data_IF_633798475019
#
_entry.id   IF_633798475019
#
_cell.length_a   1.000
_cell.length_b   1.000
_cell.length_c   1.000
_cell.angle_alpha   90.00
_cell.angle_beta   90.00
_cell.angle_gamma   90.00
#
_symmetry.space_group_name_H-M   'P 1'
#
loop_
_entity.id
_entity.type
_entity.pdbx_description
1 polymer ?
#
# COMPACT_ATOMS: atom_id res chain seq x y z
N UNK A 1 -2.41 -28.67 -32.81
CA UNK A 1 -1.86 -27.41 -32.71
C UNK A 1 -0.98 -26.83 -32.11
N UNK A 2 0.07 -26.85 -31.98
CA UNK A 2 1.00 -26.04 -30.37
C UNK A 2 1.21 -24.56 -30.70
N UNK A 3 0.86 -23.58 -29.91
CA UNK A 3 1.34 -22.52 -30.51
C UNK A 3 3.14 -22.56 -30.37
N UNK A 4 3.72 -21.71 -31.59
CA UNK A 4 4.62 -21.14 -31.00
C UNK A 4 4.92 -20.98 -29.52
N UNK A 5 6.51 -21.05 -28.86
CA UNK A 5 6.93 -20.79 -27.99
C UNK A 5 6.49 -19.08 -27.20
N UNK A 6 7.16 -18.45 -28.22
CA UNK A 6 6.93 -16.69 -28.57
C UNK A 6 6.00 -17.00 -27.52
N UNK A 7 4.45 -17.08 -28.50
CA UNK A 7 3.56 -16.77 -28.68
C UNK A 7 2.48 -16.84 -26.96
N UNK A 8 3.36 -17.99 -26.64
CA UNK A 8 2.56 -18.53 -25.40
C UNK A 8 3.26 -17.87 -24.08
N UNK A 9 4.51 -17.26 -24.24
CA UNK A 9 4.74 -16.55 -23.66
C UNK A 9 4.44 -15.15 -23.17
N UNK A 10 4.06 -14.07 -24.34
CA UNK A 10 3.68 -13.16 -24.27
C UNK A 10 2.01 -13.32 -24.34
N UNK A 11 1.45 -14.15 -24.29
CA UNK A 11 0.05 -14.49 -24.17
C UNK A 11 0.24 -14.94 -22.33
N UNK A 12 1.10 -15.01 -22.06
CA UNK A 12 1.03 -15.32 -20.57
C UNK A 12 2.00 -13.79 -19.85
N UNK A 13 2.44 -12.79 -20.45
CA UNK A 13 2.77 -11.76 -19.73
C UNK A 13 1.40 -10.58 -19.83
N UNK A 14 0.41 -10.92 -21.73
CA UNK A 14 -0.18 -10.30 -21.20
C UNK A 14 -1.47 -10.66 -20.13
N UNK A 15 -1.60 -12.30 -20.08
CA UNK A 15 -2.84 -12.42 -18.54
C UNK A 15 -2.47 -11.44 -17.57
N UNK A 16 -1.04 -11.69 -17.23
CA UNK A 16 -0.48 -11.37 -16.03
C UNK A 16 -0.49 -9.85 -15.78
N UNK A 17 -0.37 -9.14 -16.71
CA UNK A 17 -0.72 -7.72 -16.99
C UNK A 17 -2.08 -7.15 -17.11
N UNK A 18 -2.92 -8.09 -17.06
CA UNK A 18 -4.32 -8.17 -17.03
C UNK A 18 -4.90 -8.57 -15.59
N UNK A 19 -4.35 -9.42 -14.88
CA UNK A 19 -4.45 -9.91 -13.44
C UNK A 19 -3.77 -9.01 -12.41
N UNK A 20 -2.92 -8.07 -12.82
CA UNK A 20 -2.33 -7.27 -12.30
C UNK A 20 -3.65 -5.84 -12.16
N UNK A 21 -3.71 -5.62 -13.82
CA UNK A 21 -4.42 -3.93 -13.87
C UNK A 21 -5.80 -4.55 -13.21
N UNK A 22 -6.64 -5.69 -13.70
CA UNK A 22 -7.65 -6.17 -12.52
C UNK A 22 -7.74 -5.58 -10.97
N UNK A 23 -6.99 -6.24 -10.16
CA UNK A 23 -6.45 -6.15 -9.04
C UNK A 23 -6.47 -5.02 -8.26
N UNK A 24 -5.52 -4.56 -9.02
CA UNK A 24 -5.43 -2.81 -9.21
C UNK A 24 -6.47 -2.17 -9.13
N UNK A 25 -7.60 -2.22 -9.72
CA UNK A 25 -8.72 -1.76 -10.29
C UNK A 25 -9.66 -1.95 -9.31
N UNK A 26 -9.63 -3.09 -8.88
CA UNK A 26 -10.50 -3.46 -7.50
C UNK A 26 -10.36 -2.91 -6.44
N UNK A 27 -8.85 -2.97 -6.08
CA UNK A 27 -8.37 -2.25 -4.56
C UNK A 27 -8.59 -1.08 -4.44
N UNK A 28 -8.08 0.18 -5.83
CA UNK A 28 -8.21 1.88 -5.40
C UNK A 28 -10.27 1.43 -6.13
N UNK A 29 -11.05 0.89 -6.44
CA UNK A 29 -12.63 1.03 -6.64
C UNK A 29 -13.18 0.97 -4.98
N UNK A 30 -12.95 -0.11 -4.71
CA UNK A 30 -12.87 -0.22 -3.00
C UNK A 30 -12.29 1.18 -2.11
N UNK A 31 -11.19 1.53 -2.05
CA UNK A 31 -10.54 2.17 -1.91
C UNK A 31 -11.42 3.93 -1.92
N UNK A 32 -12.25 3.88 -3.20
CA UNK A 32 -13.04 5.21 -3.29
C UNK A 32 -14.02 4.95 -2.82
N UNK A 33 -15.41 3.85 -3.07
CA UNK A 33 -16.21 3.57 -2.76
C UNK A 33 -16.66 3.10 -1.51
N UNK A 34 -16.58 4.62 -0.62
CA UNK A 34 -16.69 4.37 0.82
C UNK A 34 -18.17 4.12 0.82
N UNK A 35 -18.54 3.36 1.60
CA UNK A 35 -20.23 3.19 2.44
C UNK A 35 -21.12 4.74 2.48
N UNK A 36 -22.17 4.74 1.93
CA UNK A 36 -22.13 5.84 1.87
C UNK A 36 -22.75 6.95 2.78
N UNK A 37 -22.89 5.61 4.33
CA UNK A 37 -23.36 6.14 5.17
C UNK A 37 -22.36 6.85 5.98
N UNK A 38 -20.43 6.18 5.66
CA UNK A 38 -19.14 6.16 6.43
C UNK A 38 -18.32 7.67 5.35
N UNK A 39 -18.87 7.80 4.15
CA UNK A 39 -18.48 8.82 3.17
C UNK A 39 -18.49 10.09 3.94
N UNK A 40 -19.13 10.60 4.87
CA UNK A 40 -19.40 12.05 5.60
C UNK A 40 -18.21 12.02 6.66
N UNK A 41 -17.79 10.82 7.17
CA UNK A 41 -16.77 10.71 8.63
C UNK A 41 -15.52 10.50 8.03
N UNK A 42 -15.19 9.73 6.36
CA UNK A 42 -14.24 9.39 5.93
C UNK A 42 -13.61 9.66 4.86
N UNK A 43 -14.52 11.04 4.38
CA UNK A 43 -13.88 11.89 3.15
C UNK A 43 -14.11 13.33 3.64
N UNK A 44 -13.09 14.01 3.26
CA UNK A 44 -13.09 15.69 3.08
C UNK A 44 -14.02 16.17 2.13
N UNK A 45 -14.18 17.80 2.22
CA UNK A 45 -14.96 18.84 1.40
C UNK A 45 -14.61 18.50 -0.12
N UNK A 46 -13.11 18.53 -0.25
CA UNK A 46 -12.08 18.13 -1.26
C UNK A 46 -12.34 16.44 -1.96
N UNK A 47 -12.89 15.57 -1.33
CA UNK A 47 -12.80 14.17 -1.33
C UNK A 47 -11.88 13.84 -1.09
N UNK A 48 -11.12 14.41 -0.32
CA UNK A 48 -9.78 13.28 0.31
C UNK A 48 -9.97 12.23 1.20
N UNK A 49 -9.25 11.13 1.19
CA UNK A 49 -9.83 10.12 1.92
C UNK A 49 -9.02 9.96 3.24
N UNK A 50 -9.81 10.04 4.34
CA UNK A 50 -9.58 9.50 5.52
C UNK A 50 -8.95 7.76 5.61
N UNK A 51 -8.36 7.35 6.60
CA UNK A 51 -8.06 6.33 7.24
C UNK A 51 -9.43 5.71 7.87
N UNK A 52 -9.74 4.73 7.94
CA UNK A 52 -10.52 3.75 8.80
C UNK A 52 -9.73 3.32 10.10
N UNK A 53 -9.08 2.91 10.15
CA UNK A 53 -8.08 2.35 11.59
C UNK A 53 -7.70 3.42 12.01
N UNK A 54 -7.84 3.60 13.29
CA UNK A 54 -6.84 4.13 13.97
C UNK A 54 -5.17 4.33 13.94
N UNK A 55 -5.20 2.65 13.67
CA UNK A 55 -3.50 2.84 13.67
C UNK A 55 -2.75 3.45 12.63
N UNK A 56 -3.75 3.59 11.36
CA UNK A 56 -3.21 3.50 10.11
C UNK A 56 -2.41 5.35 10.41
N UNK A 57 -2.94 6.35 11.53
CA UNK A 57 -2.99 8.01 11.54
C UNK A 57 -1.57 8.11 12.42
N UNK A 58 -1.32 6.95 13.29
CA UNK A 58 0.33 6.71 13.72
C UNK A 58 1.10 6.45 12.62
N UNK A 59 0.88 5.86 11.87
CA UNK A 59 2.35 5.69 10.79
C UNK A 59 1.87 6.58 9.72
N UNK A 60 0.71 7.31 9.46
CA UNK A 60 0.91 8.36 8.77
C UNK A 60 1.81 9.99 9.93
N UNK A 61 1.75 10.22 10.81
CA UNK A 61 2.62 10.40 11.54
C UNK A 61 3.62 10.50 11.41
N UNK A 62 4.36 9.36 11.62
CA UNK A 62 5.74 8.72 11.77
C UNK A 62 6.16 9.17 10.68
N UNK A 63 5.55 8.95 8.99
CA UNK A 63 5.97 9.37 7.99
C UNK A 63 6.20 10.32 7.84
N UNK A 64 5.55 11.52 7.88
CA UNK A 64 5.46 12.79 7.96
C UNK A 64 6.72 13.42 8.55
N UNK A 65 6.90 12.63 9.81
CA UNK A 65 8.12 13.42 10.92
C UNK A 65 8.98 13.19 9.98
N UNK A 66 9.24 11.59 9.22
CA UNK A 66 10.59 10.57 8.80
C UNK A 66 10.65 12.14 7.54
N UNK A 67 9.93 12.57 6.71
CA UNK A 67 9.83 13.93 5.45
C UNK A 67 10.29 15.37 6.31
N UNK A 68 9.80 15.40 7.70
CA UNK A 68 9.98 16.91 8.24
C UNK A 68 11.54 16.57 8.91
N UNK A 69 11.84 15.88 9.44
CA UNK A 69 12.74 15.64 10.75
C UNK A 69 13.79 14.33 10.07
N UNK A 70 13.51 13.83 9.16
CA UNK A 70 14.48 12.61 9.03
C UNK A 70 14.10 11.62 9.75
N UNK A 71 13.57 11.71 10.98
CA UNK A 71 13.26 10.66 11.83
C UNK A 71 11.53 10.46 12.23
N UNK A 72 11.18 9.09 12.45
CA UNK A 72 10.09 8.62 13.42
C UNK A 72 9.29 9.40 14.55
N UNK A 73 10.00 10.10 15.12
CA UNK A 73 9.79 10.82 16.10
C UNK A 73 9.57 12.21 16.19
N UNK A 74 9.07 12.97 17.17
CA UNK A 74 9.09 14.23 16.99
C UNK A 74 10.44 14.97 17.50
N UNK A 75 10.99 14.36 18.22
CA UNK A 75 12.19 14.89 18.80
C UNK A 75 13.06 13.73 18.20
N UNK A 76 14.35 14.17 18.78
CA UNK A 76 15.69 13.48 19.15
C UNK A 76 16.28 13.56 20.75
N UNK A 77 15.98 12.40 21.63
CA UNK A 77 16.55 12.23 22.99
C UNK A 77 17.48 11.50 22.61
N UNK A 78 18.89 11.91 23.46
CA UNK A 78 20.51 11.56 23.27
C UNK A 78 20.30 10.43 22.17
N UNK A 79 19.82 10.96 21.08
CA UNK A 79 20.12 10.54 19.24
C UNK A 79 19.44 9.06 19.68
N UNK A 80 18.27 9.20 19.70
CA UNK A 80 16.99 8.37 19.57
C UNK A 80 15.69 9.15 19.70
N UNK A 81 15.23 8.84 18.56
CA UNK A 81 13.65 9.01 18.17
C UNK A 81 12.79 9.02 19.07
N UNK A 82 11.83 9.98 19.34
CA UNK A 82 11.43 9.83 20.87
C UNK A 82 9.77 10.89 20.21
N UNK A 83 8.88 9.83 20.91
CA UNK A 83 7.79 10.32 20.64
C UNK A 83 7.03 10.76 21.48
N UNK A 84 6.71 12.45 21.55
CA UNK A 84 6.60 12.95 22.41
C UNK A 84 5.07 13.29 22.54
N UNK A 85 4.15 12.89 21.51
CA UNK A 85 2.43 12.96 21.48
C UNK A 85 2.19 11.97 22.64
N UNK A 86 2.71 10.62 22.16
CA UNK A 86 2.08 9.54 23.12
C UNK A 86 2.56 8.77 24.62
N UNK A 87 1.74 8.53 25.28
CA UNK A 87 2.14 8.24 26.91
C UNK A 87 2.33 9.94 27.38
N UNK A 88 1.74 11.23 27.37
CA UNK A 88 1.91 12.23 27.98
C UNK A 88 1.56 11.81 29.33
N UNK A 89 2.24 12.09 30.45
CA UNK A 89 3.62 13.01 30.49
C UNK A 89 5.07 13.44 29.73
N UNK A 90 5.06 11.63 29.61
CA UNK A 90 6.61 11.64 29.57
C UNK A 90 7.38 10.99 28.15
N UNK A 91 6.08 11.25 27.20
CA UNK A 91 6.29 10.49 26.18
C UNK A 91 7.29 8.91 25.84
N UNK A 92 7.45 8.56 24.77
CA UNK A 92 7.94 7.20 24.55
C UNK A 92 9.03 6.80 23.74
N UNK A 93 9.79 6.21 23.21
CA UNK A 93 11.08 6.05 22.67
C UNK A 93 9.88 5.83 21.13
N UNK A 94 10.42 6.84 20.28
CA UNK A 94 9.52 6.13 18.68
C UNK A 94 9.94 4.77 18.31
N UNK A 95 9.30 3.83 18.08
CA UNK A 95 9.29 3.01 17.50
C UNK A 95 9.53 2.66 16.06
N UNK A 96 11.18 1.87 15.40
CA UNK A 96 11.41 1.83 14.32
C UNK A 96 10.14 1.10 12.74
N UNK A 97 9.41 1.77 12.34
CA UNK A 97 8.65 1.35 11.42
C UNK A 97 9.22 1.73 10.28
N UNK A 98 9.20 0.34 9.41
CA UNK A 98 9.59 0.38 7.91
C UNK A 98 8.54 0.45 7.24
N UNK A 99 7.38 0.77 7.62
CA UNK A 99 6.42 0.89 6.85
C UNK A 99 5.91 2.90 6.70
N UNK A 100 6.34 3.20 7.87
CA UNK A 100 6.56 4.73 7.81
C UNK A 100 7.66 5.40 6.62
N UNK A 101 8.96 4.85 6.87
CA UNK A 101 9.88 4.87 5.77
C UNK A 101 9.43 4.46 4.45
N UNK A 102 8.83 3.77 3.72
CA UNK A 102 8.30 3.29 2.87
C UNK A 102 7.33 4.25 2.71
N UNK A 103 6.84 4.17 3.10
CA UNK A 103 5.27 5.90 2.92
C UNK A 103 5.96 6.88 2.23
N UNK A 104 6.82 7.21 3.31
CA UNK A 104 7.93 8.60 3.20
C UNK A 104 8.22 8.68 1.83
N UNK A 105 9.31 7.34 1.18
CA UNK A 105 10.06 7.38 0.20
C UNK A 105 8.72 7.53 -1.46
N UNK A 106 7.77 6.26 -0.73
CA UNK A 106 6.92 6.59 -1.73
C UNK A 106 5.91 7.81 -1.86
N UNK A 107 5.76 8.69 -1.19
CA UNK A 107 5.32 10.24 -1.21
C UNK A 107 6.35 11.15 -2.11
N UNK A 108 7.65 10.91 -1.74
CA UNK A 108 8.62 12.20 -2.66
C UNK A 108 8.58 11.39 -4.21
N UNK A 109 8.06 10.13 -4.99
CA UNK A 109 7.77 10.07 -5.96
C UNK A 109 6.62 9.97 -6.45
N UNK A 110 5.55 10.32 -5.29
CA UNK A 110 4.42 11.27 -5.54
C UNK A 110 3.73 12.37 -6.41
N UNK A 111 3.18 12.80 -7.53
CA UNK A 111 3.10 13.60 -7.96
C UNK A 111 2.66 14.71 -6.91
N UNK A 112 3.32 16.33 -7.43
CA UNK A 112 2.77 17.65 -7.08
C UNK A 112 1.15 17.97 -7.14
N UNK A 113 0.77 18.06 -5.81
CA UNK A 113 -0.74 18.35 -5.86
C UNK A 113 -1.26 17.32 -4.95
N UNK A 114 -0.82 16.12 -4.75
CA UNK A 114 -1.61 15.00 -3.92
C UNK A 114 -1.14 15.08 -2.53
N UNK A 115 -1.88 15.34 -1.29
CA UNK A 115 -1.38 14.99 -0.06
C UNK A 115 -0.70 13.91 0.68
N UNK A 116 0.15 13.87 1.59
CA UNK A 116 0.76 12.64 1.70
C UNK A 116 -0.35 11.90 2.67
N UNK A 117 -1.52 12.69 2.85
CA UNK A 117 -2.62 11.22 3.20
C UNK A 117 -3.39 10.47 2.01
N UNK A 118 -3.46 11.63 1.24
CA UNK A 118 -3.89 10.46 -0.03
C UNK A 118 -3.29 9.83 -0.86
N UNK A 119 -1.83 9.90 -0.74
CA UNK A 119 -0.54 8.87 -1.10
C UNK A 119 -0.68 7.69 0.39
N UNK A 120 -0.73 7.57 1.22
CA UNK A 120 -0.76 6.65 2.19
C UNK A 120 -2.00 5.78 1.90
N UNK A 121 -3.15 6.25 1.87
CA UNK A 121 -4.30 5.84 1.53
C UNK A 121 -3.90 4.89 0.25
N UNK A 122 -3.39 5.36 -0.81
CA UNK A 122 -2.90 4.17 -2.26
C UNK A 122 -1.81 3.45 -1.37
N UNK A 123 -0.80 3.44 -0.55
CA UNK A 123 -0.38 3.03 -0.86
C UNK A 123 -0.45 1.03 -0.68
N UNK A 124 -1.37 0.47 0.02
CA UNK A 124 -1.40 -0.63 0.46
C UNK A 124 -1.53 -1.44 -1.07
N UNK A 125 -2.60 -0.90 -2.03
CA UNK A 125 -3.15 -1.15 -3.07
C UNK A 125 -1.91 -0.90 -4.19
N UNK A 126 -0.85 -0.34 -3.95
CA UNK A 126 0.73 -0.22 -4.86
C UNK A 126 1.07 -1.12 -4.09
N UNK A 127 1.38 -1.87 -2.99
CA UNK A 127 2.04 -2.99 -2.22
C UNK A 127 1.44 -3.97 -2.70
N UNK A 128 0.34 -4.26 -2.53
CA UNK A 128 -0.61 -5.27 -3.04
C UNK A 128 -0.30 -5.83 -4.33
N UNK A 129 0.02 -4.92 -5.42
CA UNK A 129 1.11 -5.42 -6.83
C UNK A 129 1.86 -5.67 -6.70
N UNK A 130 2.39 -5.93 -6.04
CA UNK A 130 4.34 -6.15 -5.60
C UNK A 130 3.81 -7.70 -5.06
N UNK A 131 2.83 -8.21 -3.99
CA UNK A 131 2.87 -9.47 -3.58
C UNK A 131 1.67 -9.87 -4.68
N UNK A 132 1.16 -9.70 -5.26
CA UNK A 132 0.59 -10.73 -6.80
C UNK A 132 1.93 -11.01 -7.84
N UNK A 133 2.68 -9.65 -7.91
CA UNK A 133 4.14 -10.35 -8.89
C UNK A 133 4.68 -11.64 -8.40
N UNK A 134 5.51 -11.10 -6.42
CA UNK A 134 5.76 -12.72 -5.62
C UNK A 134 5.33 -13.60 -5.68
N UNK A 135 3.91 -13.93 -5.56
CA UNK A 135 3.15 -15.17 -6.03
C UNK A 135 3.17 -15.59 -7.06
N UNK A 136 3.23 -14.64 -8.42
CA UNK A 136 3.58 -15.70 -9.83
C UNK A 136 4.78 -15.87 -9.87
N UNK A 137 5.92 -15.46 -9.41
CA UNK A 137 6.93 -16.03 -9.28
C UNK A 137 7.54 -17.14 -8.60
N UNK A 138 7.02 -16.69 -7.16
CA UNK A 138 6.88 -18.21 -6.19
C UNK A 138 6.09 -19.86 -7.15
N UNK A 139 4.66 -19.07 -7.76
CA UNK A 139 4.21 -20.30 -8.55
C UNK A 139 4.94 -20.84 -10.08
N UNK A 140 5.71 -19.79 -10.33
CA UNK A 140 6.61 -19.96 -11.14
C UNK A 140 7.68 -21.22 -10.95
N UNK A 141 7.91 -21.11 -9.43
CA UNK A 141 9.25 -21.97 -9.87
C UNK A 141 8.57 -23.46 -8.90
N UNK A 142 7.28 -23.26 -8.48
CA UNK A 142 7.03 -24.13 -7.62
C UNK A 142 6.09 -25.15 -8.73
N UNK A 143 5.37 -24.79 -9.71
CA UNK A 143 4.74 -26.05 -10.85
C UNK A 143 4.72 -25.39 -12.09
N UNK A 144 5.46 -24.10 -12.59
CA UNK A 144 5.46 -23.33 -13.76
C UNK A 144 4.49 -22.45 -14.36
N UNK A 145 4.14 -22.17 -15.05
CA UNK A 145 3.50 -21.03 -15.52
C UNK A 145 2.07 -21.46 -14.90
N UNK A 146 1.55 -22.40 -15.03
CA UNK A 146 0.35 -22.82 -14.72
C UNK A 146 -0.18 -22.69 -12.77
N UNK A 147 0.85 -22.39 -12.05
CA UNK A 147 1.14 -22.14 -10.56
C UNK A 147 0.93 -20.62 -10.40
N UNK A 148 1.95 -20.41 -11.31
CA UNK A 148 1.91 -19.04 -11.63
C UNK A 148 1.05 -17.62 -11.73
N UNK A 149 0.53 -18.44 -12.56
CA UNK A 149 -0.90 -17.57 -12.80
C UNK A 149 -1.87 -17.98 -11.77
N UNK A 150 -2.27 -19.12 -11.26
CA UNK A 150 -2.82 -19.26 -10.48
C UNK A 150 -2.78 -18.52 -9.08
N UNK A 151 -1.79 -18.56 -8.54
CA UNK A 151 -1.02 -17.55 -7.65
C UNK A 151 -1.61 -16.31 -7.96
N UNK A 152 -1.27 -15.70 -8.67
CA UNK A 152 -1.26 -14.24 -8.78
C UNK A 152 -2.91 -13.99 -8.63
N UNK A 153 -3.74 -14.62 -9.51
CA UNK A 153 -5.10 -14.41 -9.46
C UNK A 153 -5.77 -14.58 -8.31
N UNK A 154 -5.49 -15.36 -7.13
CA UNK A 154 -5.97 -15.43 -6.29
C UNK A 154 -5.61 -14.63 -4.90
N UNK A 155 -4.27 -13.92 -5.72
CA UNK A 155 -3.90 -12.80 -4.94
C UNK A 155 -4.55 -11.61 -4.92
N UNK A 156 -4.53 -11.36 -6.04
CA UNK A 156 -5.10 -10.36 -6.77
C UNK A 156 -6.64 -10.02 -6.68
N UNK A 157 -7.38 -11.46 -6.28
CA UNK A 157 -8.77 -10.99 -5.64
C UNK A 157 -9.02 -11.49 -4.45
N UNK A 158 -8.07 -12.09 -3.71
CA UNK A 158 -8.02 -12.31 -2.00
C UNK A 158 -9.06 -10.78 -1.28
N UNK A 159 -10.45 -10.56 -0.90
CA UNK A 159 -11.27 -9.76 -0.24
C UNK A 159 -10.13 -9.32 0.66
N UNK A 160 -9.29 -9.72 1.79
CA UNK A 160 -8.31 -8.74 2.42
C UNK A 160 -7.46 -8.89 2.18
N UNK A 161 -6.62 -8.67 0.86
CA UNK A 161 -5.97 -7.57 -0.20
C UNK A 161 -6.68 -5.94 -0.54
N UNK A 162 -7.80 -6.15 -0.40
CA UNK A 162 -8.58 -4.77 -0.86
C UNK A 162 -7.82 -3.78 0.52
N UNK A 163 -7.28 -2.38 -0.34
CA UNK A 163 -7.22 -1.58 0.87
C UNK A 163 -8.36 -0.90 1.71
N UNK A 164 -8.81 -1.18 2.72
CA UNK A 164 -9.56 -0.74 3.52
C UNK A 164 -8.96 0.80 3.88
N UNK A 165 -9.03 2.30 2.86
CA UNK A 165 -8.43 3.24 3.84
C UNK A 165 -9.16 3.10 4.94
#
# INVERSE_FOLDING_TARGET
MTLPERTREVGALLLLAAILGLGLYVKVDVTRHLDPELRPYLSDADGSLYFYTHDSFLYYRMSRNVLDHGHAGESLRAGKAWDDLTFAPKGRPSSPSLLAWVQALAYRVTPSGVSLLAAACFLPAVLSCAVVLFLFLLGLDLGGLRCGLAGALIAALHPEMAAHC
#
